data_IF_939737875491
#
_entry.id   IF_939737875491
#
_cell.length_a   1.000
_cell.length_b   1.000
_cell.length_c   1.000
_cell.angle_alpha   90.00
_cell.angle_beta   90.00
_cell.angle_gamma   90.00
#
_symmetry.space_group_name_H-M   'P 1'
#
loop_
_entity.id
_entity.type
_entity.pdbx_description
1 polymer ?
#
# COMPACT_ATOMS: atom_id res chain seq x y z
N UNK A 1 15.21 63.52 -69.35
CA UNK A 1 14.25 62.82 -69.54
C UNK A 1 12.96 62.92 -69.59
N UNK A 2 12.69 62.13 -70.65
CA UNK A 2 11.55 62.42 -71.63
C UNK A 2 10.35 61.96 -70.69
N UNK A 3 8.72 62.32 -71.09
CA UNK A 3 7.76 61.95 -70.74
C UNK A 3 7.55 60.20 -70.56
N UNK A 4 7.76 59.92 -71.68
CA UNK A 4 7.77 58.73 -71.91
C UNK A 4 8.54 57.37 -70.46
N UNK A 5 10.27 58.60 -70.42
CA UNK A 5 10.69 57.51 -69.92
C UNK A 5 9.97 57.97 -68.12
N UNK A 6 9.96 58.55 -67.69
CA UNK A 6 9.01 58.68 -66.95
C UNK A 6 7.77 57.41 -66.21
N UNK A 7 7.20 57.56 -67.62
CA UNK A 7 5.80 56.78 -67.60
C UNK A 7 6.22 54.89 -67.12
N UNK A 8 7.48 54.41 -68.19
CA UNK A 8 8.14 53.39 -67.65
C UNK A 8 8.99 53.39 -66.37
N UNK A 9 9.56 53.87 -65.89
CA UNK A 9 9.62 54.39 -65.07
C UNK A 9 8.98 53.79 -63.70
N UNK A 10 7.94 54.50 -63.96
CA UNK A 10 6.56 54.43 -63.07
C UNK A 10 5.61 53.02 -62.91
N UNK A 11 5.63 52.96 -64.24
CA UNK A 11 5.09 50.93 -64.74
C UNK A 11 5.79 49.95 -63.95
N UNK A 12 6.99 50.12 -63.97
CA UNK A 12 8.41 49.29 -63.49
C UNK A 12 8.14 49.21 -62.06
N UNK A 13 7.98 50.51 -60.97
CA UNK A 13 7.73 50.21 -59.82
C UNK A 13 6.11 49.75 -59.39
N UNK A 14 5.62 50.14 -60.13
CA UNK A 14 3.97 49.48 -59.81
C UNK A 14 3.81 48.14 -60.02
N UNK A 15 4.75 47.68 -60.65
CA UNK A 15 5.01 46.02 -61.28
C UNK A 15 5.51 45.20 -60.26
N UNK A 16 6.84 46.49 -59.37
CA UNK A 16 7.09 45.89 -58.29
C UNK A 16 6.50 45.72 -56.54
N UNK A 17 6.04 47.02 -56.86
CA UNK A 17 4.87 47.09 -55.92
C UNK A 17 3.83 45.54 -55.29
N UNK A 18 3.08 45.59 -56.58
CA UNK A 18 2.10 44.42 -57.49
C UNK A 18 2.97 43.09 -56.55
N UNK A 19 3.91 42.61 -56.84
CA UNK A 19 4.67 41.80 -56.42
C UNK A 19 4.89 41.67 -55.11
N UNK A 20 5.18 42.66 -54.72
CA UNK A 20 5.98 42.86 -53.38
C UNK A 20 4.65 42.23 -52.27
N UNK A 21 3.60 43.14 -52.57
CA UNK A 21 2.39 43.32 -52.24
C UNK A 21 1.51 41.44 -51.97
N UNK A 22 1.82 40.91 -52.93
CA UNK A 22 1.20 39.83 -53.37
C UNK A 22 2.06 38.45 -52.16
N UNK A 23 3.61 39.18 -52.28
CA UNK A 23 4.33 38.10 -51.67
C UNK A 23 4.33 38.20 -49.87
N UNK A 24 3.82 39.59 -49.76
CA UNK A 24 3.99 40.29 -48.19
C UNK A 24 2.43 39.35 -47.92
N UNK A 25 1.24 39.20 -48.90
CA UNK A 25 -0.01 38.88 -48.94
C UNK A 25 -0.09 36.81 -48.08
N UNK A 26 0.77 36.62 -49.11
CA UNK A 26 1.28 34.96 -48.78
C UNK A 26 1.94 34.90 -47.83
N UNK A 27 2.78 35.45 -47.34
CA UNK A 27 3.87 35.22 -46.18
C UNK A 27 2.93 35.36 -44.82
N UNK A 28 2.08 36.70 -44.74
CA UNK A 28 0.91 36.65 -43.74
C UNK A 28 0.21 35.74 -43.80
N UNK A 29 -0.86 35.20 -44.41
CA UNK A 29 -1.55 34.42 -44.68
C UNK A 29 -1.14 33.09 -44.32
N UNK A 30 0.80 32.44 -44.55
CA UNK A 30 1.40 31.50 -44.06
C UNK A 30 1.62 31.08 -42.43
N UNK A 31 1.82 32.91 -41.93
CA UNK A 31 1.99 32.79 -40.00
C UNK A 31 0.81 32.61 -39.77
N UNK A 32 -0.13 33.36 -39.90
CA UNK A 32 -1.68 33.09 -39.64
C UNK A 32 -2.08 31.96 -39.71
N UNK A 33 -1.83 30.79 -40.27
CA UNK A 33 -1.77 29.36 -40.57
C UNK A 33 -1.26 28.33 -39.55
N UNK A 34 -0.26 29.32 -39.19
CA UNK A 34 0.97 28.39 -38.67
C UNK A 34 0.53 29.16 -36.90
N UNK A 35 0.19 30.22 -36.73
CA UNK A 35 -0.47 30.88 -35.28
C UNK A 35 -1.71 30.05 -35.06
N UNK A 36 -2.82 29.82 -35.80
CA UNK A 36 -3.56 29.29 -35.28
C UNK A 36 -3.47 27.83 -35.07
N UNK A 37 -2.54 26.74 -35.93
CA UNK A 37 -2.15 25.53 -34.95
C UNK A 37 -1.29 25.58 -34.10
N UNK A 38 -0.47 26.66 -33.59
CA UNK A 38 0.28 26.62 -32.62
C UNK A 38 -0.55 27.08 -31.38
N UNK A 39 -1.87 27.88 -31.82
CA UNK A 39 -2.78 27.73 -30.49
C UNK A 39 -3.35 26.89 -30.20
N UNK A 40 -3.72 25.99 -31.70
CA UNK A 40 -4.43 24.51 -31.37
C UNK A 40 -3.65 23.62 -30.39
N UNK A 41 -2.56 23.30 -30.40
CA UNK A 41 -1.49 22.57 -30.28
C UNK A 41 -1.68 23.43 -28.74
N UNK A 42 -1.28 24.58 -28.47
CA UNK A 42 -1.21 25.31 -26.88
C UNK A 42 -2.62 24.67 -26.24
N UNK A 43 -3.68 24.74 -26.42
CA UNK A 43 -4.89 24.04 -26.09
C UNK A 43 -5.53 22.80 -25.59
N UNK A 44 -4.64 22.03 -26.76
CA UNK A 44 -4.53 20.39 -26.50
C UNK A 44 -3.42 19.84 -25.41
N UNK A 45 -1.90 20.98 -25.50
CA UNK A 45 -1.06 20.67 -24.23
C UNK A 45 -1.58 21.16 -22.82
N UNK A 46 -2.28 22.14 -22.91
CA UNK A 46 -3.30 22.55 -21.57
C UNK A 46 -4.05 21.46 -21.15
N UNK A 47 -5.24 20.59 -21.65
CA UNK A 47 -6.04 19.95 -21.57
C UNK A 47 -4.95 18.43 -20.92
N UNK A 48 -4.20 18.23 -21.61
CA UNK A 48 -3.09 16.81 -21.44
C UNK A 48 -2.53 17.22 -19.95
N UNK A 49 -1.83 19.08 -19.91
CA UNK A 49 -1.09 18.86 -18.24
C UNK A 49 -2.58 18.82 -17.43
N UNK A 50 -3.57 19.31 -17.47
CA UNK A 50 -4.61 19.24 -16.70
C UNK A 50 -5.57 17.95 -16.17
N UNK A 51 -5.17 16.77 -16.76
CA UNK A 51 -5.46 15.35 -16.84
C UNK A 51 -4.39 14.75 -15.87
N UNK A 52 -3.32 15.03 -16.32
CA UNK A 52 -1.52 14.60 -15.62
C UNK A 52 -2.02 15.10 -14.04
N UNK A 53 -2.50 16.39 -13.98
CA UNK A 53 -2.12 16.72 -12.77
C UNK A 53 -3.26 16.17 -11.46
N UNK A 54 -4.19 15.99 -12.50
CA UNK A 54 -5.79 14.98 -11.57
C UNK A 54 -5.01 13.61 -11.40
N UNK A 55 -4.87 13.00 -12.27
CA UNK A 55 -3.62 12.06 -12.16
C UNK A 55 -2.56 11.94 -10.86
N UNK A 56 -1.50 12.73 -11.04
CA UNK A 56 -0.59 12.96 -9.92
C UNK A 56 -1.40 13.23 -8.38
N UNK A 57 -2.41 13.87 -8.49
CA UNK A 57 -3.09 14.09 -7.32
C UNK A 57 -3.78 12.65 -6.89
N UNK A 58 -4.55 12.26 -7.65
CA UNK A 58 -5.16 10.72 -7.13
C UNK A 58 -3.99 9.81 -6.87
N UNK A 59 -2.83 9.50 -7.52
CA UNK A 59 -2.00 8.53 -6.95
C UNK A 59 -1.33 8.86 -6.06
N UNK A 60 -1.42 10.49 -5.43
CA UNK A 60 -0.82 11.08 -4.16
C UNK A 60 -1.45 10.80 -3.02
N UNK A 61 -3.22 10.33 -3.41
CA UNK A 61 -3.99 10.00 -2.32
C UNK A 61 -3.59 8.34 -2.33
N UNK A 62 -3.39 7.79 -3.43
CA UNK A 62 -3.74 6.21 -2.75
C UNK A 62 -2.24 6.02 -2.30
N UNK A 63 -1.18 6.83 -2.68
CA UNK A 63 0.12 6.44 -1.56
C UNK A 63 0.09 6.79 -0.15
N UNK A 64 -0.91 8.20 0.27
CA UNK A 64 -1.36 7.77 1.26
C UNK A 64 -2.22 7.18 2.19
N UNK A 65 -3.20 6.42 1.69
CA UNK A 65 -3.72 5.45 2.14
C UNK A 65 -3.21 4.18 2.55
N UNK A 66 -1.81 3.51 1.72
CA UNK A 66 -1.11 2.67 1.62
C UNK A 66 0.02 3.02 2.86
N UNK A 67 0.63 3.98 3.01
CA UNK A 67 1.52 4.16 3.97
C UNK A 67 0.47 4.16 5.54
N UNK A 68 -0.79 4.48 5.38
CA UNK A 68 -1.49 4.62 6.82
C UNK A 68 -1.89 2.96 7.10
N UNK A 69 -2.04 2.26 5.78
CA UNK A 69 -2.19 0.69 5.92
C UNK A 69 -1.39 0.00 6.65
N UNK A 70 -0.43 0.64 6.06
CA UNK A 70 1.56 -0.28 6.46
C UNK A 70 1.53 0.09 7.98
N UNK A 71 1.48 1.60 8.41
CA UNK A 71 1.26 2.21 9.90
C UNK A 71 0.66 0.74 10.89
N UNK A 72 -0.15 0.83 10.45
CA UNK A 72 -1.57 -0.41 10.97
C UNK A 72 -0.57 -1.68 10.78
N UNK A 73 -0.47 -2.25 9.83
CA UNK A 73 0.28 -3.69 9.85
C UNK A 73 1.38 -3.23 10.61
N UNK A 74 2.20 -2.87 10.79
CA UNK A 74 3.37 -2.34 11.50
C UNK A 74 3.14 -2.49 13.22
N UNK A 75 1.88 -1.60 13.88
CA UNK A 75 1.05 -1.83 14.86
C UNK A 75 1.09 -3.22 15.23
N UNK A 76 0.19 -3.67 13.81
CA UNK A 76 -0.44 -5.40 14.29
C UNK A 76 0.93 -6.30 14.54
N UNK A 77 1.92 -6.09 13.51
CA UNK A 77 3.19 -7.18 14.05
C UNK A 77 3.67 -6.75 15.20
N UNK A 78 3.96 -5.71 16.08
CA UNK A 78 4.43 -5.63 17.20
C UNK A 78 3.47 -5.57 18.28
N UNK A 79 2.21 -5.31 18.09
CA UNK A 79 1.45 -6.38 19.07
C UNK A 79 1.60 -8.00 19.21
N UNK A 80 1.73 -8.40 18.20
CA UNK A 80 2.01 -10.11 17.94
C UNK A 80 3.05 -10.55 18.26
N UNK A 81 3.95 -9.19 18.61
CA UNK A 81 5.28 -9.44 18.86
C UNK A 81 5.65 -9.78 20.58
N UNK A 82 4.83 -8.98 21.17
CA UNK A 82 4.50 -8.73 22.50
C UNK A 82 3.88 -9.69 22.89
N UNK A 83 2.45 -10.53 22.45
CA UNK A 83 1.88 -11.64 22.84
C UNK A 83 2.80 -12.42 22.51
N UNK A 84 3.40 -13.14 21.38
CA UNK A 84 4.37 -14.05 21.53
C UNK A 84 5.10 -13.97 22.54
N UNK A 85 6.02 -13.21 22.98
CA UNK A 85 7.11 -12.92 23.76
C UNK A 85 6.51 -12.89 25.52
N UNK A 86 5.31 -13.06 25.51
CA UNK A 86 4.64 -12.82 26.64
C UNK A 86 4.48 -14.05 27.19
N UNK A 87 4.77 -15.35 26.30
CA UNK A 87 4.39 -16.88 25.69
C UNK A 87 2.79 -16.76 26.36
N UNK A 88 2.48 -18.53 25.58
CA UNK A 88 1.59 -18.39 26.47
C UNK A 88 0.68 -18.92 27.83
N UNK A 89 1.63 -17.90 28.63
CA UNK A 89 2.41 -18.84 29.97
C UNK A 89 2.95 -17.16 31.08
N UNK A 90 2.39 -16.22 30.63
CA UNK A 90 2.51 -15.74 31.95
C UNK A 90 1.49 -16.04 32.96
N UNK A 91 2.50 -17.10 33.63
CA UNK A 91 2.25 -17.81 35.16
C UNK A 91 1.77 -18.34 35.42
N UNK A 92 1.29 -20.24 34.49
CA UNK A 92 0.87 -20.89 34.94
C UNK A 92 1.82 -21.48 36.17
N UNK A 93 1.86 -21.04 37.49
CA UNK A 93 2.84 -22.15 38.77
C UNK A 93 2.77 -23.35 38.14
N UNK A 94 3.76 -23.81 38.23
CA UNK A 94 3.79 -25.38 38.14
C UNK A 94 2.79 -26.30 38.90
N UNK A 95 1.46 -27.12 38.11
CA UNK A 95 0.68 -27.44 38.85
C UNK A 95 1.36 -29.01 39.40
N UNK A 96 2.28 -29.20 40.35
CA UNK A 96 2.82 -29.97 41.00
C UNK A 96 1.80 -30.85 41.82
N UNK A 97 1.82 -32.03 41.82
CA UNK A 97 1.09 -32.44 43.06
C UNK A 97 2.39 -33.64 43.57
N UNK A 98 2.06 -33.77 44.74
CA UNK A 98 2.95 -35.11 45.30
C UNK A 98 1.83 -36.11 45.57
N UNK A 99 2.38 -37.24 44.86
CA UNK A 99 1.66 -38.65 45.10
C UNK A 99 2.86 -39.85 45.65
N UNK A 100 2.03 -40.58 46.72
CA UNK A 100 3.57 -41.25 47.69
C UNK A 100 4.86 -41.35 47.03
N UNK A 101 5.43 -39.47 47.70
CA UNK A 101 6.45 -39.08 47.92
C UNK A 101 7.15 -38.74 46.64
N UNK A 102 6.52 -38.93 45.50
CA UNK A 102 7.12 -38.92 44.04
C UNK A 102 6.13 -37.30 43.39
N UNK A 103 6.72 -36.42 42.98
CA UNK A 103 6.12 -35.53 42.27
C UNK A 103 5.68 -35.37 40.94
N UNK A 104 4.72 -34.65 40.47
CA UNK A 104 4.32 -34.69 39.35
C UNK A 104 3.71 -33.30 38.37
N UNK A 105 4.28 -33.04 37.67
CA UNK A 105 3.58 -32.25 37.12
C UNK A 105 2.49 -32.42 36.55
N UNK A 106 1.60 -31.87 36.20
CA UNK A 106 -0.26 -31.38 35.58
C UNK A 106 0.48 -30.61 34.24
N UNK A 107 0.43 -31.04 33.14
CA UNK A 107 0.95 -30.62 32.11
C UNK A 107 -0.46 -29.99 31.04
N UNK A 108 -1.40 -30.35 31.17
CA UNK A 108 -3.25 -30.29 30.85
C UNK A 108 -3.97 -31.08 31.21
N UNK A 109 -5.25 -30.06 31.15
CA UNK A 109 -6.12 -31.28 31.46
C UNK A 109 -7.16 -31.87 30.43
N UNK A 110 -7.18 -33.01 30.75
CA UNK A 110 -7.81 -34.12 29.65
C UNK A 110 -8.62 -35.36 30.31
N UNK A 111 -9.51 -35.69 29.06
CA UNK A 111 -10.59 -36.84 29.30
C UNK A 111 -10.45 -37.82 29.65
N UNK A 112 -11.04 -38.76 30.22
CA UNK A 112 -10.47 -39.75 31.02
C UNK A 112 -12.11 -40.50 31.69
N UNK A 113 -12.41 -41.24 31.19
CA UNK A 113 -13.37 -42.26 31.28
C UNK A 113 -14.49 -41.49 31.35
N UNK A 114 -14.71 -40.59 30.49
CA UNK A 114 -15.92 -39.80 30.05
C UNK A 114 -16.02 -38.63 30.85
N UNK A 115 -15.34 -38.20 31.64
CA UNK A 115 -14.93 -36.88 32.79
C UNK A 115 -13.96 -36.20 32.26
N UNK A 116 -13.86 -34.79 32.28
CA UNK A 116 -12.90 -33.90 32.78
C UNK A 116 -11.99 -34.19 33.84
N UNK A 117 -10.19 -34.26 33.55
CA UNK A 117 -9.69 -34.35 34.48
C UNK A 117 -8.81 -33.28 34.91
N UNK A 118 -9.47 -32.00 35.55
CA UNK A 118 -8.42 -30.93 35.98
C UNK A 118 -7.80 -31.19 37.23
N UNK A 119 -6.79 -30.29 37.48
CA UNK A 119 -5.19 -30.22 38.86
C UNK A 119 -6.33 -30.16 39.82
N UNK A 120 -7.13 -29.22 39.98
CA UNK A 120 -8.11 -28.96 41.32
C UNK A 120 -8.66 -30.54 41.95
N UNK A 121 -9.48 -31.04 40.47
CA UNK A 121 -9.75 -32.47 40.91
C UNK A 121 -8.80 -33.70 41.46
N UNK A 122 -7.51 -33.18 40.46
CA UNK A 122 -6.30 -34.39 41.19
C UNK A 122 -6.11 -34.08 42.87
N UNK A 123 -5.57 -32.40 43.13
CA UNK A 123 -5.56 -32.13 44.15
C UNK A 123 -6.42 -33.07 45.51
N UNK A 124 -7.66 -33.10 44.90
CA UNK A 124 -8.76 -33.51 46.19
C UNK A 124 -9.15 -35.01 46.31
N UNK A 125 -8.38 -35.99 45.33
CA UNK A 125 -8.69 -37.04 44.64
C UNK A 125 -7.82 -37.61 44.57
N UNK A 126 -6.55 -38.20 45.58
CA UNK A 126 -5.13 -39.00 45.30
C UNK A 126 -5.54 -40.05 45.04
N UNK A 127 -6.35 -40.85 44.75
CA UNK A 127 -6.79 -42.17 44.65
C UNK A 127 -6.96 -41.98 42.97
N UNK A 128 -7.63 -41.24 42.49
CA UNK A 128 -7.77 -40.92 40.70
C UNK A 128 -6.16 -40.54 40.62
N UNK A 129 -5.61 -40.04 41.04
CA UNK A 129 -4.49 -39.63 40.53
C UNK A 129 -3.20 -40.39 40.41
N UNK A 130 -3.79 -41.79 41.51
CA UNK A 130 -2.83 -42.98 41.29
C UNK A 130 -3.21 -43.78 40.72
N UNK A 131 -4.65 -43.90 40.24
CA UNK A 131 -5.40 -44.93 39.41
C UNK A 131 -4.40 -44.80 37.75
N UNK A 132 -4.81 -43.05 37.78
CA UNK A 132 -4.24 -42.50 36.27
C UNK A 132 -2.62 -42.80 36.44
N UNK A 133 -1.95 -42.76 37.24
CA UNK A 133 -0.18 -43.12 37.31
C UNK A 133 0.08 -44.00 37.14
N UNK A 134 -0.58 -45.58 37.62
CA UNK A 134 -0.92 -46.77 37.18
C UNK A 134 -1.35 -47.03 35.86
N UNK A 135 -2.17 -46.50 35.12
CA UNK A 135 -2.85 -46.85 33.91
C UNK A 135 -1.81 -46.23 32.64
N UNK A 136 -0.78 -45.33 33.16
CA UNK A 136 0.30 -44.50 32.36
C UNK A 136 -0.92 -43.65 31.46
N UNK A 137 -1.70 -42.77 32.27
CA UNK A 137 -2.52 -42.53 31.63
C UNK A 137 -2.87 -41.06 31.81
N UNK A 138 -3.00 -40.37 30.98
CA UNK A 138 -2.80 -38.75 31.76
C UNK A 138 -1.58 -37.30 31.25
N UNK A 139 -1.66 -36.13 31.02
CA UNK A 139 -0.80 -35.22 31.39
C UNK A 139 -0.09 -34.82 32.34
N UNK A 140 0.34 -36.29 33.38
CA UNK A 140 1.27 -36.16 34.60
C UNK A 140 2.51 -36.61 34.11
N UNK A 141 3.43 -35.81 34.40
CA UNK A 141 4.88 -35.98 34.22
C UNK A 141 5.39 -36.41 35.33
N UNK A 142 6.30 -37.35 35.94
CA UNK A 142 7.51 -37.12 36.87
C UNK A 142 8.30 -36.10 37.14
N UNK A 143 8.27 -35.50 37.92
CA UNK A 143 9.26 -34.29 38.23
C UNK A 143 10.58 -35.00 39.01
N UNK A 144 11.75 -34.84 37.83
CA UNK A 144 12.78 -35.36 38.18
C UNK A 144 13.68 -34.87 39.53
#
# INVERSE_FOLDING_TARGET
MTQEEKVAGLEAQVKTLESGLEAATKAHNATKAKLAETTKQLDEHKVKLKDAEKQITAQAATIADIETDLDQAGAMIEELKKAAAKGPGETAKKKILTIDATDYEFVSEFRWKGEIVTFEKLQENTKLARELISEGVGDLKPVD
#
